data_IF_775795889588
#
_entry.id   IF_775795889588
#
_cell.length_a   1.000
_cell.length_b   1.000
_cell.length_c   1.000
_cell.angle_alpha   90.00
_cell.angle_beta   90.00
_cell.angle_gamma   90.00
#
_symmetry.space_group_name_H-M   'P 1'
#
loop_
_entity.id
_entity.type
_entity.pdbx_description
1 polymer ?
#
# COMPACT_ATOMS: atom_id res chain seq x y z
N UNK A 1 3.89 -1.38 21.42
CA UNK A 1 5.26 -0.55 21.15
C UNK A 1 5.30 0.22 20.17
N UNK A 2 5.22 0.94 20.96
CA UNK A 2 4.99 2.70 20.40
C UNK A 2 6.08 3.72 20.68
N UNK A 3 7.51 3.28 20.71
CA UNK A 3 8.36 3.90 21.61
C UNK A 3 9.48 4.24 19.83
N UNK A 4 9.05 4.37 18.25
CA UNK A 4 10.15 4.46 17.24
C UNK A 4 9.26 5.72 16.25
N UNK A 5 8.45 6.64 16.52
CA UNK A 5 8.67 7.97 16.01
C UNK A 5 9.57 8.74 15.85
N UNK A 6 10.78 8.37 17.56
CA UNK A 6 11.77 9.44 17.11
C UNK A 6 11.40 11.31 16.91
N UNK A 7 11.78 11.61 15.99
CA UNK A 7 11.26 12.71 14.87
C UNK A 7 10.88 11.70 13.70
N UNK A 8 10.92 10.97 13.13
CA UNK A 8 10.49 10.44 11.89
C UNK A 8 11.62 9.26 11.57
N UNK A 9 11.84 8.43 11.28
CA UNK A 9 13.13 7.18 11.43
C UNK A 9 13.20 7.46 9.71
N UNK A 10 14.04 8.08 9.70
CA UNK A 10 14.81 8.36 8.72
C UNK A 10 16.57 8.16 8.83
N UNK A 11 17.10 7.71 7.65
CA UNK A 11 18.50 7.33 7.81
C UNK A 11 19.12 8.74 8.00
N UNK A 12 20.60 8.81 8.80
CA UNK A 12 21.20 9.69 8.93
C UNK A 12 21.22 10.88 7.85
N UNK A 13 21.65 10.05 6.82
CA UNK A 13 21.56 11.06 5.18
C UNK A 13 20.28 10.68 4.55
N UNK A 14 19.49 11.81 5.25
CA UNK A 14 18.24 12.17 4.40
C UNK A 14 18.75 13.25 3.54
N UNK A 15 17.89 13.06 2.49
CA UNK A 15 18.40 14.34 1.23
C UNK A 15 17.44 15.68 1.26
N UNK A 16 18.31 16.96 0.85
CA UNK A 16 17.86 17.84 1.18
C UNK A 16 16.15 18.41 0.99
N UNK A 17 15.51 17.61 0.48
CA UNK A 17 14.11 17.79 0.54
C UNK A 17 13.33 17.04 1.54
N UNK A 18 14.01 15.81 1.51
CA UNK A 18 13.27 15.19 3.18
C UNK A 18 13.79 16.12 4.26
N UNK A 19 15.04 16.39 4.33
CA UNK A 19 15.39 17.23 5.47
C UNK A 19 14.55 18.58 5.81
N UNK A 20 14.11 19.13 4.59
CA UNK A 20 13.84 20.64 4.77
C UNK A 20 11.72 20.48 5.06
N UNK A 21 11.56 19.21 4.27
CA UNK A 21 10.37 18.73 4.95
C UNK A 21 9.74 18.52 5.85
N UNK A 22 10.53 17.38 6.49
CA UNK A 22 10.88 16.81 7.70
C UNK A 22 10.72 18.34 9.28
N UNK A 23 11.96 19.05 8.70
CA UNK A 23 11.42 20.18 9.38
C UNK A 23 10.99 21.02 10.27
N UNK A 24 9.90 21.67 8.34
CA UNK A 24 8.93 22.05 8.11
C UNK A 24 7.78 21.63 8.85
N UNK A 25 7.57 20.20 9.10
CA UNK A 25 6.14 19.32 9.19
C UNK A 25 6.34 19.28 10.56
N UNK A 26 7.75 19.22 11.47
CA UNK A 26 7.97 19.39 13.33
C UNK A 26 7.38 20.28 13.72
N UNK A 27 6.82 21.52 13.09
CA UNK A 27 7.01 22.59 13.57
C UNK A 27 5.03 23.66 12.88
N UNK A 28 4.73 23.01 11.99
CA UNK A 28 3.81 23.22 11.27
C UNK A 28 2.82 22.33 10.68
N UNK A 29 1.53 22.23 12.00
CA UNK A 29 0.55 21.48 11.59
C UNK A 29 -0.52 21.42 11.01
N UNK A 30 -0.86 22.80 10.65
CA UNK A 30 -2.22 23.51 9.20
C UNK A 30 -1.97 23.32 8.09
N UNK A 31 -3.32 22.42 7.82
CA UNK A 31 -3.07 21.48 6.50
C UNK A 31 -2.91 22.81 5.43
N UNK A 32 -3.46 24.30 5.59
CA UNK A 32 -2.92 24.92 4.62
C UNK A 32 -1.40 25.42 4.48
N UNK A 33 -1.18 25.43 5.78
CA UNK A 33 1.04 25.81 5.76
C UNK A 33 1.77 24.69 5.05
N UNK A 34 1.46 23.29 5.32
CA UNK A 34 1.61 22.42 4.73
C UNK A 34 1.56 22.08 3.47
N UNK A 35 0.59 22.19 2.90
CA UNK A 35 -0.06 21.98 1.04
C UNK A 35 0.97 22.99 0.22
N UNK A 36 0.62 24.10 1.15
CA UNK A 36 1.73 25.44 0.67
C UNK A 36 3.39 25.32 0.38
N UNK A 37 3.73 24.73 1.01
CA UNK A 37 4.90 24.68 1.53
C UNK A 37 5.37 23.23 0.72
N UNK A 38 4.65 22.26 0.83
CA UNK A 38 5.02 20.71 -0.25
C UNK A 38 4.54 21.82 -1.78
N UNK A 39 3.84 22.79 -2.49
CA UNK A 39 3.59 22.75 -3.73
C UNK A 39 4.74 23.30 -4.44
N UNK A 40 5.89 24.10 -3.54
CA UNK A 40 7.03 24.86 -3.89
C UNK A 40 7.80 23.75 -4.95
N UNK A 41 7.68 22.13 -4.54
CA UNK A 41 8.39 21.26 -5.05
C UNK A 41 7.95 20.60 -6.29
N UNK A 42 8.87 20.55 -7.32
CA UNK A 42 7.43 20.62 -8.83
C UNK A 42 7.60 18.68 -8.83
N UNK A 43 8.35 17.95 -8.33
CA UNK A 43 8.36 16.38 -7.47
C UNK A 43 9.02 16.22 -6.35
N UNK A 44 7.91 15.46 -5.64
CA UNK A 44 8.47 14.53 -4.18
C UNK A 44 9.08 13.47 -4.21
N UNK A 45 9.84 13.35 -3.69
CA UNK A 45 11.24 12.30 -3.52
C UNK A 45 10.28 11.35 -2.76
N UNK A 46 10.70 10.23 -2.73
CA UNK A 46 10.30 8.68 -1.90
C UNK A 46 10.61 8.91 -0.29
N UNK A 47 11.66 9.42 0.10
CA UNK A 47 11.72 9.55 1.13
C UNK A 47 10.84 10.88 1.96
N UNK A 48 10.72 12.00 0.92
CA UNK A 48 9.26 13.28 1.36
C UNK A 48 8.81 12.41 1.71
N UNK A 49 8.10 11.45 1.10
CA UNK A 49 6.36 11.10 0.59
C UNK A 49 6.86 10.33 2.33
N UNK A 50 7.61 9.32 2.44
CA UNK A 50 7.94 8.24 4.08
C UNK A 50 7.79 9.29 5.13
N UNK A 51 8.05 10.50 4.97
CA UNK A 51 7.82 11.42 5.91
C UNK A 51 7.00 12.13 6.05
N UNK A 52 6.10 12.35 5.24
CA UNK A 52 5.05 13.01 5.09
C UNK A 52 3.73 12.06 5.52
N UNK A 53 4.16 10.51 5.23
CA UNK A 53 3.46 9.86 5.65
C UNK A 53 3.03 9.49 7.33
N UNK A 54 4.80 9.35 7.66
CA UNK A 54 4.77 9.13 9.04
C UNK A 54 4.21 10.75 9.74
N UNK A 55 4.37 11.53 9.49
CA UNK A 55 3.98 12.59 10.33
C UNK A 55 2.50 12.77 10.44
N UNK A 56 1.52 12.39 9.02
CA UNK A 56 0.52 12.58 9.37
C UNK A 56 -0.46 11.63 9.64
N UNK A 57 -0.18 10.47 9.34
CA UNK A 57 -0.96 9.02 9.70
C UNK A 57 0.06 8.91 11.18
N UNK A 58 0.76 9.58 12.06
CA UNK A 58 1.23 8.97 13.29
C UNK A 58 -0.06 8.89 14.41
N UNK A 59 -1.08 8.98 14.20
CA UNK A 59 -2.61 8.57 14.95
C UNK A 59 -3.38 7.55 14.98
N UNK A 60 -3.02 6.52 13.80
CA UNK A 60 -3.73 5.71 13.34
C UNK A 60 -3.67 4.16 14.58
N UNK A 61 -4.51 3.90 15.06
CA UNK A 61 -4.47 3.48 16.48
C UNK A 61 -4.67 4.12 17.82
N UNK A 62 -5.95 4.73 18.05
CA UNK A 62 -6.67 5.03 19.53
C UNK A 62 -6.12 6.15 19.84
N UNK A 63 -5.07 7.25 19.00
CA UNK A 63 -5.18 8.89 19.52
C UNK A 63 -6.10 9.63 18.54
N UNK A 64 -6.37 10.59 18.82
CA UNK A 64 -7.41 11.58 18.05
C UNK A 64 -6.92 12.29 16.99
N UNK A 65 -5.38 12.29 16.83
CA UNK A 65 -4.43 13.41 16.37
C UNK A 65 -3.10 12.66 16.08
N UNK A 66 -2.83 13.28 14.80
CA UNK A 66 -1.50 14.54 14.89
C UNK A 66 -1.34 15.90 14.30
N UNK A 67 -1.63 16.10 13.14
CA UNK A 67 -2.12 17.14 12.59
C UNK A 67 -3.30 17.81 12.76
N UNK A 68 -4.54 17.14 12.82
CA UNK A 68 -5.77 17.67 13.35
C UNK A 68 -6.72 18.64 12.01
N UNK A 69 -6.28 17.67 10.70
CA UNK A 69 -6.87 18.00 9.83
C UNK A 69 -8.44 17.52 9.77
N UNK A 70 -9.42 17.80 8.80
CA UNK A 70 -10.51 17.02 8.85
C UNK A 70 -10.03 16.03 7.88
N UNK A 71 -11.08 14.83 7.33
CA UNK A 71 -10.66 14.09 6.54
C UNK A 71 -10.84 14.23 5.03
N UNK A 72 -11.53 15.34 4.75
CA UNK A 72 -11.35 16.07 3.64
C UNK A 72 -10.18 16.37 3.18
N UNK A 73 -8.95 17.44 4.11
CA UNK A 73 -8.30 17.82 3.95
C UNK A 73 -7.01 16.54 3.81
N UNK A 74 -7.10 15.72 4.48
CA UNK A 74 -6.21 14.75 4.35
C UNK A 74 -6.08 13.91 3.31
N UNK A 75 -7.77 13.61 2.38
CA UNK A 75 -7.71 13.34 1.11
C UNK A 75 -7.21 14.12 0.08
N UNK A 76 -7.63 15.42 0.44
CA UNK A 76 -7.42 16.10 -0.74
C UNK A 76 -5.46 16.32 -0.82
N UNK A 77 -5.10 16.11 0.39
CA UNK A 77 -3.17 16.41 0.55
C UNK A 77 -3.11 15.26 -0.09
N UNK A 78 -3.12 14.10 -0.10
CA UNK A 78 -2.57 13.12 -0.19
C UNK A 78 -2.93 12.53 -2.05
N UNK A 79 -3.83 13.02 -2.45
CA UNK A 79 -4.50 13.10 -4.10
C UNK A 79 -3.60 14.49 -4.67
N UNK A 80 -3.18 15.59 -3.79
CA UNK A 80 -2.24 16.42 -4.27
C UNK A 80 -0.67 15.74 -4.21
N UNK A 81 -0.84 14.76 -3.60
CA UNK A 81 0.97 14.29 -3.30
C UNK A 81 0.82 13.51 -4.53
N UNK A 82 0.18 12.68 -4.48
CA UNK A 82 0.03 11.75 -5.88
C UNK A 82 0.14 12.73 -7.50
N UNK A 83 -0.12 14.01 -7.22
CA UNK A 83 0.36 14.65 -8.64
C UNK A 83 1.60 15.11 -8.44
N UNK A 84 2.48 14.81 -7.29
CA UNK A 84 4.13 15.44 -7.18
C UNK A 84 4.65 14.11 -7.68
N UNK A 85 3.98 13.00 -7.07
CA UNK A 85 5.26 11.57 -7.54
C UNK A 85 3.86 10.51 -7.41
N UNK A 86 3.80 9.33 -8.95
CA UNK A 86 2.70 8.41 -9.53
C UNK A 86 4.15 7.09 -9.46
N UNK A 87 4.80 7.50 -9.07
CA UNK A 87 5.92 6.13 -9.19
C UNK A 87 6.15 5.63 -7.48
N UNK A 88 5.41 5.95 -6.26
CA UNK A 88 5.41 5.76 -5.18
C UNK A 88 4.39 4.91 -4.47
N UNK A 89 4.66 3.26 -4.55
CA UNK A 89 3.53 2.76 -4.23
C UNK A 89 2.65 3.35 -2.60
N UNK A 90 3.26 4.02 -1.81
CA UNK A 90 3.15 3.92 -0.89
C UNK A 90 1.91 5.26 -0.36
N UNK A 91 1.97 5.77 -1.71
CA UNK A 91 0.70 7.27 -1.73
C UNK A 91 -0.18 6.33 -2.56
N UNK A 92 -0.61 5.84 -3.39
CA UNK A 92 -1.36 5.11 -3.88
C UNK A 92 -2.15 3.97 -2.02
N UNK A 93 -1.18 3.39 -1.42
CA UNK A 93 -1.75 2.41 -0.30
C UNK A 93 -2.33 3.76 1.22
N UNK A 94 -1.24 4.53 0.81
CA UNK A 94 -1.69 5.60 2.07
C UNK A 94 -2.97 6.24 1.89
N UNK A 95 -3.27 6.58 0.31
CA UNK A 95 -4.42 7.38 -0.39
C UNK A 95 -6.09 6.13 0.04
N UNK A 96 -5.56 5.18 -0.79
CA UNK A 96 -6.36 4.02 0.02
C UNK A 96 -7.06 4.23 1.54
N UNK A 97 -5.78 3.72 2.07
CA UNK A 97 -6.22 3.66 4.10
C UNK A 97 -6.70 4.90 3.82
N UNK A 98 -6.91 6.12 3.93
CA UNK A 98 -7.12 7.19 4.29
C UNK A 98 -8.59 7.48 4.09
N UNK A 99 -8.89 6.80 2.53
CA UNK A 99 -10.42 7.09 2.32
C UNK A 99 -11.08 5.68 2.74
N UNK A 100 -10.81 5.08 3.23
CA UNK A 100 -11.22 3.92 4.29
C UNK A 100 -11.44 4.11 5.17
N UNK A 101 -10.81 4.44 6.11
CA UNK A 101 -10.39 4.97 7.29
C UNK A 101 -11.37 6.14 7.86
N UNK A 102 -11.87 7.06 6.53
CA UNK A 102 -12.24 8.06 6.93
C UNK A 102 -14.21 7.35 6.35
N UNK A 103 -14.08 6.68 5.91
CA UNK A 103 -15.32 6.12 5.67
C UNK A 103 -15.63 7.14 4.43
N UNK A 104 -15.34 7.44 3.29
CA UNK A 104 -15.70 7.95 2.16
C UNK A 104 -15.77 7.13 1.14
N UNK A 105 -14.48 6.13 1.49
CA UNK A 105 -15.19 5.15 0.03
C UNK A 105 -15.00 3.92 0.73
N UNK A 106 -15.71 2.75 -0.17
CA UNK A 106 -15.92 1.37 0.24
C UNK A 106 -14.64 0.75 -0.21
N UNK A 107 -14.32 -0.76 0.01
CA UNK A 107 -13.13 -1.73 -0.17
C UNK A 107 -12.28 -1.84 -1.64
N UNK A 108 -14.30 -1.46 -2.15
CA UNK A 108 -14.43 -1.86 -3.61
C UNK A 108 -13.88 -0.92 -4.38
N UNK A 109 -14.06 0.43 -4.38
CA UNK A 109 -14.08 1.91 -4.51
C UNK A 109 -12.46 2.59 -4.80
N UNK A 110 -11.60 1.91 -3.46
CA UNK A 110 -10.42 1.55 -3.37
C UNK A 110 -9.34 1.22 -3.67
N UNK A 111 -9.55 -0.20 -4.12
CA UNK A 111 -9.07 -1.28 -4.43
C UNK A 111 -7.78 -1.36 -5.73
N UNK A 112 -8.94 -0.43 -6.80
CA UNK A 112 -8.13 -0.26 -8.01
C UNK A 112 -6.22 0.37 -7.03
N UNK A 113 -6.48 1.25 -6.49
CA UNK A 113 -5.53 2.03 -5.43
C UNK A 113 -4.25 1.33 -4.79
N UNK A 114 -5.43 0.03 -3.64
CA UNK A 114 -4.31 -1.05 -3.83
C UNK A 114 -3.47 -1.87 -4.52
N UNK A 115 -4.25 -2.33 -5.93
CA UNK A 115 -3.52 -2.90 -6.60
C UNK A 115 -2.27 -2.28 -7.54
N UNK A 116 -2.54 -0.80 -7.44
CA UNK A 116 -1.42 0.08 -8.04
C UNK A 116 -0.12 0.71 -7.54
N UNK A 117 -0.94 -0.06 -5.92
CA UNK A 117 0.45 -0.39 -4.80
C UNK A 117 1.21 -1.68 -4.46
N UNK A 118 0.10 -2.36 -4.43
CA UNK A 118 1.30 -4.13 -4.52
C UNK A 118 1.94 -3.95 -5.75
N UNK A 119 1.49 -3.68 -7.15
CA UNK A 119 2.18 -3.60 -8.56
C UNK A 119 3.50 -3.01 -7.93
N UNK A 120 3.59 -2.02 -7.87
CA UNK A 120 5.13 -1.34 -7.51
C UNK A 120 5.65 -1.32 -6.20
N UNK A 121 5.13 -2.02 -5.02
CA UNK A 121 5.91 -3.16 -4.26
C UNK A 121 4.53 -4.09 -3.34
N UNK A 122 5.22 -5.42 -4.09
CA UNK A 122 4.54 -6.35 -3.88
C UNK A 122 4.07 -6.93 -1.93
N UNK A 123 4.95 -6.29 -1.06
CA UNK A 123 4.86 -6.57 -0.06
C UNK A 123 3.88 -5.17 1.17
N UNK A 124 3.14 -4.36 0.03
CA UNK A 124 2.03 -4.02 0.04
C UNK A 124 0.18 -5.15 0.24
N UNK A 125 0.34 -5.79 -0.39
CA UNK A 125 -0.63 -7.08 -0.05
C UNK A 125 -0.85 -6.87 1.05
N UNK A 126 0.00 -7.57 2.13
CA UNK A 126 -0.45 -7.45 3.26
C UNK A 126 -1.03 -6.37 4.67
N UNK A 127 -0.97 -5.14 3.27
CA UNK A 127 -1.75 -4.27 4.32
C UNK A 127 -3.45 -3.96 4.07
N UNK A 128 -4.13 -5.73 3.20
CA UNK A 128 -5.44 -6.20 3.11
C UNK A 128 -5.56 -6.95 4.40
N UNK A 129 -6.31 -6.79 5.15
CA UNK A 129 -6.90 -8.25 6.09
C UNK A 129 -7.08 -9.16 5.40
N UNK A 130 -7.20 -10.15 6.12
CA UNK A 130 -7.87 -11.68 5.27
C UNK A 130 -9.53 -11.27 4.83
N UNK A 131 -10.08 -10.99 5.99
CA UNK A 131 -11.35 -10.20 5.60
C UNK A 131 -12.02 -9.67 4.72
N UNK A 132 -10.63 -8.82 4.33
CA UNK A 132 -10.94 -7.81 2.64
C UNK A 132 -10.52 -8.27 1.57
N UNK A 133 -9.48 -9.58 1.70
CA UNK A 133 -9.08 -10.39 0.93
C UNK A 133 -10.38 -11.57 0.48
N UNK A 134 -10.76 -11.91 1.23
CA UNK A 134 -12.54 -12.78 1.23
C UNK A 134 -12.92 -11.79 0.85
N UNK A 135 -13.47 -11.13 0.90
CA UNK A 135 -14.36 -9.94 0.26
C UNK A 135 -14.37 -9.87 -1.18
N UNK A 136 -12.84 -9.08 -1.23
CA UNK A 136 -13.08 -8.99 -2.81
C UNK A 136 -12.65 -10.20 -3.71
N UNK A 137 -12.32 -11.34 -3.11
CA UNK A 137 -11.98 -12.56 -3.90
C UNK A 137 -13.84 -13.37 -4.16
N UNK A 138 -15.20 -12.48 -3.64
CA UNK A 138 -16.62 -12.60 -4.13
C UNK A 138 -16.81 -12.00 -5.65
N UNK A 139 -15.32 -10.80 -6.09
CA UNK A 139 -15.99 -10.39 -7.17
C UNK A 139 -14.96 -10.45 -8.24
N UNK A 140 -15.66 -11.07 -9.47
CA UNK A 140 -14.84 -11.90 -10.72
C UNK A 140 -13.60 -11.28 -10.93
N UNK A 141 -13.78 -9.87 -11.07
CA UNK A 141 -13.01 -8.92 -11.64
C UNK A 141 -11.27 -9.04 -11.09
N UNK A 142 -11.59 -8.98 -9.61
CA UNK A 142 -10.67 -9.06 -8.21
C UNK A 142 -10.45 -10.58 -8.21
N UNK A 143 -10.76 -11.09 -7.89
CA UNK A 143 -10.35 -13.04 -7.43
C UNK A 143 -9.38 -13.13 -8.15
N UNK A 144 -9.38 -12.98 -9.75
CA UNK A 144 -8.06 -13.53 -10.01
C UNK A 144 -7.04 -12.97 -10.13
N UNK A 145 -6.79 -10.87 -9.89
CA UNK A 145 -6.09 -10.25 -10.09
C UNK A 145 -5.28 -10.42 -8.28
N UNK A 146 -6.08 -10.89 -7.53
CA UNK A 146 -5.64 -11.02 -5.71
C UNK A 146 -4.69 -12.45 -6.30
N UNK A 147 -5.22 -13.42 -6.82
CA UNK A 147 -4.73 -14.84 -6.81
C UNK A 147 -3.02 -14.85 -7.69
N UNK A 148 -3.23 -13.85 -8.84
CA UNK A 148 -1.99 -14.00 -9.21
C UNK A 148 -0.90 -13.44 -8.93
N UNK A 149 -1.57 -12.08 -8.05
CA UNK A 149 -0.62 -11.07 -7.00
C UNK A 149 0.07 -12.83 -5.26
N UNK A 150 -0.95 -12.97 -5.16
CA UNK A 150 -0.77 -14.17 -4.11
C UNK A 150 0.53 -15.20 -4.38
N UNK A 151 -0.04 -15.83 -5.57
CA UNK A 151 0.92 -16.80 -6.50
C UNK A 151 2.51 -16.35 -6.70
N UNK A 152 2.40 -14.92 -7.10
CA UNK A 152 3.66 -14.12 -7.64
C UNK A 152 4.68 -13.63 -6.19
N UNK A 153 4.18 -13.61 -4.85
CA UNK A 153 4.29 -13.79 -3.85
C UNK A 153 4.97 -15.05 -3.31
N UNK A 154 4.05 -16.09 -3.23
CA UNK A 154 5.05 -17.61 -3.27
C UNK A 154 5.77 -17.72 -4.08
N UNK A 155 6.17 -17.16 -5.27
CA UNK A 155 6.92 -17.65 -6.33
C UNK A 155 7.87 -16.59 -5.45
N UNK A 156 8.24 -16.10 -4.90
CA UNK A 156 9.19 -15.66 -4.41
C UNK A 156 9.96 -16.05 -2.71
N UNK A 157 9.17 -16.49 -2.52
CA UNK A 157 9.19 -17.25 -1.03
C UNK A 157 9.52 -18.53 -0.84
N UNK A 158 8.76 -19.50 -1.49
CA UNK A 158 8.74 -20.84 -2.03
C UNK A 158 9.58 -21.54 -3.26
N UNK A 159 10.33 -22.80 -2.05
CA UNK A 159 11.36 -23.30 -3.59
C UNK A 159 10.67 -24.12 -3.95
N UNK A 160 11.21 -25.10 -4.99
CA UNK A 160 10.88 -25.89 -6.01
C UNK A 160 9.49 -26.97 -4.95
N UNK A 161 10.62 -27.49 -4.15
CA UNK A 161 9.67 -28.52 -3.44
C UNK A 161 8.81 -28.03 -2.52
N UNK A 162 7.89 -26.98 -2.10
CA UNK A 162 7.29 -26.16 -1.20
C UNK A 162 6.23 -26.00 -2.48
N UNK A 163 5.98 -25.66 -3.53
CA UNK A 163 5.18 -25.55 -5.07
C UNK A 163 4.80 -26.74 -5.19
N UNK A 164 5.21 -27.74 -5.25
CA UNK A 164 4.93 -29.55 -5.44
C UNK A 164 3.52 -29.36 -4.29
N UNK A 165 4.44 -29.55 -2.95
CA UNK A 165 3.25 -29.71 -1.87
C UNK A 165 2.27 -29.37 -1.91
N UNK A 166 2.64 -27.86 -2.07
CA UNK A 166 0.96 -26.70 -1.71
C UNK A 166 0.29 -26.34 -2.93
N UNK A 167 1.28 -26.82 -4.34
CA UNK A 167 0.12 -26.75 -5.29
C UNK A 167 -1.61 -27.53 -5.34
N UNK A 168 -0.97 -29.01 -4.44
CA UNK A 168 -2.56 -29.69 -4.18
C UNK A 168 -3.35 -28.91 -3.31
N UNK A 169 -3.09 -28.08 -2.50
CA UNK A 169 -3.94 -27.31 -1.76
C UNK A 169 -4.33 -26.26 -1.75
N UNK A 170 -3.52 -25.86 -3.25
CA UNK A 170 -4.15 -24.14 -3.56
C UNK A 170 -5.63 -24.84 -4.97
N UNK A 171 -5.23 -25.93 -4.98
CA UNK A 171 -6.17 -26.24 -6.41
C UNK A 171 -7.48 -26.89 -5.27
N UNK A 172 -7.59 -27.48 -4.24
CA UNK A 172 -8.93 -27.59 -3.50
C UNK A 172 -8.90 -26.24 -3.12
N UNK A 173 -8.13 -25.39 -2.60
CA UNK A 173 -9.04 -24.03 -2.24
C UNK A 173 -9.69 -22.94 -3.51
N UNK A 174 -9.60 -23.46 -4.97
CA UNK A 174 -10.23 -22.55 -5.79
C UNK A 174 -11.66 -23.34 -6.00
N UNK A 175 -11.96 -24.34 -4.77
CA UNK A 175 -13.44 -25.11 -4.76
C UNK A 175 -14.66 -25.60 -6.14
N UNK A 176 -13.26 -25.82 -6.80
CA UNK A 176 -13.82 -26.64 -8.38
C UNK A 176 -14.09 -25.18 -9.17
N UNK A 177 -13.54 -24.02 -9.19
CA UNK A 177 -13.50 -22.82 -10.13
C UNK A 177 -12.27 -23.21 -11.12
N UNK A 178 -12.07 -23.62 -12.51
CA UNK A 178 -11.95 -24.43 -13.75
C UNK A 178 -10.82 -23.01 -13.97
N UNK A 179 -11.38 -22.29 -13.85
CA UNK A 179 -10.27 -20.77 -14.56
C UNK A 179 -9.63 -20.54 -13.51
N UNK A 180 -9.67 -20.76 -11.92
CA UNK A 180 -8.33 -20.52 -10.98
C UNK A 180 -7.43 -21.73 -11.26
N UNK A 181 -8.30 -23.10 -11.13
CA UNK A 181 -7.37 -23.78 -11.22
C UNK A 181 -6.47 -23.75 -12.59
N UNK A 182 -6.79 -23.32 -13.71
CA UNK A 182 -5.81 -23.08 -15.14
C UNK A 182 -4.99 -22.37 -14.52
N UNK A 183 -5.52 -21.33 -13.61
CA UNK A 183 -4.33 -20.13 -13.65
C UNK A 183 -3.13 -20.90 -12.63
N UNK A 184 -3.35 -21.63 -11.91
CA UNK A 184 -2.67 -22.22 -11.01
C UNK A 184 -1.85 -23.17 -11.70
N UNK A 185 -2.05 -23.92 -12.39
CA UNK A 185 -1.71 -24.87 -13.22
C UNK A 185 -0.34 -24.30 -14.32
N UNK A 186 -0.58 -23.24 -14.61
CA UNK A 186 0.01 -22.31 -15.88
C UNK A 186 1.35 -22.13 -15.08
N UNK A 187 0.65 -21.10 -13.75
CA UNK A 187 2.31 -20.56 -13.08
C UNK A 187 2.95 -22.05 -12.31
N UNK A 188 2.51 -22.93 -11.40
CA UNK A 188 3.20 -24.18 -11.17
C UNK A 188 4.03 -24.85 -12.28
N UNK A 189 3.87 -24.99 -13.46
CA UNK A 189 4.12 -25.05 -14.44
C UNK A 189 5.42 -24.69 -15.38
N UNK A 190 5.32 -23.26 -14.95
CA UNK A 190 5.91 -22.36 -15.43
C UNK A 190 7.23 -22.21 -14.47
N UNK A 191 7.22 -22.31 -13.04
CA UNK A 191 7.75 -22.31 -11.83
C UNK A 191 9.03 -23.62 -11.56
N UNK A 192 8.23 -24.56 -12.40
CA UNK A 192 8.55 -25.82 -12.40
C UNK A 192 10.04 -26.47 -13.48
N UNK A 193 9.11 -25.56 -14.88
CA UNK A 193 9.88 -25.84 -16.22
C UNK A 193 11.43 -24.88 -16.32
N UNK A 194 11.85 -23.76 -15.57
CA UNK A 194 12.38 -22.85 -15.10
C UNK A 194 13.24 -21.64 -16.34
N UNK A 195 12.23 -21.93 -16.96
CA UNK A 195 11.79 -20.39 -17.76
C UNK A 195 11.43 -19.30 -17.23
#
# INVERSE_FOLDING_TARGET
>A
MLYQLGPYNTKPDLTVQGKQIRDFVQTNYKYEKVKTFVSRYKFLEHESILILRCAILAGYWTSYYGFGWTKEQEIDFWEFVLTKNTDSGIIFLTLAESYRGNGIKSLQEVYPLYIEAIQRDPQHYYSLSETDVEELKKYPAYKFQILEIELSLYENMWSKSEWLEEHSQLIKDCNGDKEMEEVIHRKVEKILSGT
#
